data_IF_863959156838
#
_entry.id   IF_863959156838
#
_cell.length_a   1.000
_cell.length_b   1.000
_cell.length_c   1.000
_cell.angle_alpha   90.00
_cell.angle_beta   90.00
_cell.angle_gamma   90.00
#
_symmetry.space_group_name_H-M   'P 1'
#
loop_
_entity.id
_entity.type
_entity.pdbx_description
1 polymer ?
#
# COMPACT_ATOMS: atom_id res chain seq x y z
N UNK A 1 57.38 -3.40 49.10
CA UNK A 1 57.94 -2.16 48.60
C UNK A 1 56.15 -1.80 47.47
N UNK A 2 55.37 -1.01 48.68
CA UNK A 2 54.13 -0.66 48.13
C UNK A 2 54.22 0.09 46.51
N UNK A 3 53.15 -1.08 45.72
CA UNK A 3 53.05 -0.60 44.22
C UNK A 3 52.83 0.85 44.50
N UNK A 4 53.28 1.44 43.45
CA UNK A 4 52.86 2.94 43.28
C UNK A 4 51.89 2.86 42.32
N UNK A 5 51.00 3.45 42.38
CA UNK A 5 49.91 3.22 41.54
C UNK A 5 49.73 4.59 40.35
N UNK A 6 49.61 3.69 39.07
CA UNK A 6 49.54 4.80 37.62
C UNK A 6 48.53 6.10 37.49
N UNK A 7 49.25 7.19 36.94
CA UNK A 7 48.29 8.07 37.44
C UNK A 7 48.73 8.93 36.10
N UNK A 8 47.21 9.06 35.31
CA UNK A 8 47.27 9.96 34.25
C UNK A 8 47.63 11.04 33.86
N UNK A 9 48.76 11.56 33.08
CA UNK A 9 49.40 12.83 32.94
C UNK A 9 48.85 13.31 31.31
N UNK A 10 48.18 14.05 30.88
CA UNK A 10 47.29 14.45 30.09
C UNK A 10 48.47 15.70 28.81
N UNK A 11 49.59 16.06 29.43
CA UNK A 11 50.20 16.51 28.57
C UNK A 11 51.53 15.32 28.39
N UNK A 12 51.42 13.93 28.24
CA UNK A 12 52.74 13.80 28.04
C UNK A 12 52.16 12.40 27.49
N UNK A 13 53.10 12.02 26.03
CA UNK A 13 53.07 11.65 25.18
C UNK A 13 52.74 9.94 25.24
N UNK A 14 53.79 9.48 26.67
CA UNK A 14 53.47 8.86 27.29
C UNK A 14 52.38 7.65 28.54
N UNK A 15 51.44 6.70 28.04
CA UNK A 15 50.65 6.25 28.62
C UNK A 15 51.13 5.31 29.24
N UNK A 16 50.77 4.89 30.57
CA UNK A 16 51.62 3.86 31.74
C UNK A 16 50.23 2.76 30.88
N UNK A 17 51.19 1.50 31.60
CA UNK A 17 50.82 0.17 30.98
C UNK A 17 49.08 -0.42 31.53
N UNK A 18 48.96 -0.13 32.67
CA UNK A 18 48.10 -0.07 33.36
C UNK A 18 46.71 0.36 33.10
N UNK A 19 46.89 2.18 32.67
CA UNK A 19 46.19 2.76 32.08
C UNK A 19 45.74 2.25 30.11
N UNK A 20 46.54 1.98 29.39
CA UNK A 20 47.07 1.46 28.09
C UNK A 20 46.14 0.38 27.90
N UNK A 21 45.92 -0.65 28.94
CA UNK A 21 45.61 -2.19 29.32
C UNK A 21 43.61 -1.93 29.60
N UNK A 22 43.71 -0.81 30.50
CA UNK A 22 42.18 -0.41 30.44
C UNK A 22 41.36 0.22 29.59
N UNK A 23 42.15 1.06 29.19
CA UNK A 23 41.59 1.77 27.34
C UNK A 23 41.36 0.47 26.66
N UNK A 24 42.44 -0.20 26.12
CA UNK A 24 42.01 -1.17 25.10
C UNK A 24 41.24 -2.44 25.90
N UNK A 25 40.95 -2.53 27.04
CA UNK A 25 39.58 -3.65 27.12
C UNK A 25 38.14 -2.59 27.20
N UNK A 26 38.60 -1.42 27.66
CA UNK A 26 37.18 -0.82 27.30
C UNK A 26 36.94 -1.02 25.81
N UNK A 27 37.53 -0.20 25.07
CA UNK A 27 37.27 -0.30 23.46
C UNK A 27 36.93 -1.63 22.83
N UNK A 28 37.85 -2.68 23.03
CA UNK A 28 37.15 -3.83 22.89
C UNK A 28 35.95 -4.27 23.45
N UNK A 29 35.39 -4.04 24.52
CA UNK A 29 34.03 -4.23 25.13
C UNK A 29 33.16 -3.34 24.23
N UNK A 30 33.31 -2.11 24.31
CA UNK A 30 32.57 -1.31 23.61
C UNK A 30 32.48 -1.67 22.16
N UNK A 31 33.35 -1.86 21.04
CA UNK A 31 33.28 -2.35 19.96
C UNK A 31 32.49 -3.53 19.91
N UNK A 32 32.82 -4.80 21.15
CA UNK A 32 31.63 -5.90 21.12
C UNK A 32 30.45 -5.84 21.36
N UNK A 33 30.09 -4.48 22.54
CA UNK A 33 28.68 -4.30 22.45
C UNK A 33 28.03 -3.82 21.50
N UNK A 34 28.90 -2.68 20.32
CA UNK A 34 27.99 -1.85 19.08
C UNK A 34 27.94 -3.24 18.29
N UNK A 35 28.59 -4.39 17.95
CA UNK A 35 28.56 -5.19 17.49
C UNK A 35 27.07 -6.51 17.36
N UNK A 36 27.21 -6.31 18.85
CA UNK A 36 26.32 -7.70 18.95
C UNK A 36 24.76 -6.58 19.00
N UNK A 37 24.93 -5.22 19.36
CA UNK A 37 23.76 -4.44 19.13
C UNK A 37 23.32 -4.12 17.66
N UNK A 38 24.18 -3.81 16.93
CA UNK A 38 24.06 -4.35 15.50
C UNK A 38 23.59 -5.78 15.00
N UNK A 39 23.42 -6.69 15.29
CA UNK A 39 23.45 -7.96 14.97
C UNK A 39 21.77 -7.90 15.59
N UNK A 40 21.56 -7.68 16.50
CA UNK A 40 20.11 -7.60 17.60
C UNK A 40 19.12 -7.10 16.57
N UNK A 41 20.06 -5.46 16.53
CA UNK A 41 18.71 -4.69 15.60
C UNK A 41 18.04 -5.19 14.84
N UNK A 42 19.53 -5.68 13.49
CA UNK A 42 19.45 -6.73 12.15
C UNK A 42 17.72 -7.73 12.60
N UNK A 43 18.07 -8.46 13.50
CA UNK A 43 17.76 -9.69 13.73
C UNK A 43 15.96 -9.14 14.57
N UNK A 44 15.79 -7.96 14.80
CA UNK A 44 14.50 -7.33 15.35
C UNK A 44 14.41 -6.28 14.39
N UNK A 45 14.48 -6.43 13.42
CA UNK A 45 13.96 -5.51 12.32
C UNK A 45 13.43 -6.43 11.01
N UNK A 46 11.61 -5.74 10.99
CA UNK A 46 10.54 -6.14 10.32
C UNK A 46 11.37 -6.01 8.67
N UNK A 47 11.55 -7.13 8.13
CA UNK A 47 11.98 -7.11 6.50
C UNK A 47 10.67 -5.66 5.87
N UNK A 48 11.63 -4.92 5.05
CA UNK A 48 10.73 -4.11 4.48
C UNK A 48 9.86 -4.83 3.10
N UNK A 49 8.99 -4.49 2.84
CA UNK A 49 7.85 -5.20 1.89
C UNK A 49 8.48 -5.21 0.17
N UNK A 50 8.48 -5.70 -0.75
CA UNK A 50 8.68 -5.58 -2.20
C UNK A 50 8.18 -4.95 -2.71
N UNK A 51 7.26 -4.03 -2.33
CA UNK A 51 6.28 -3.27 -2.88
C UNK A 51 7.12 -2.25 -3.92
N UNK A 52 6.59 -1.64 -4.91
CA UNK A 52 7.57 -0.54 -5.87
C UNK A 52 6.92 0.58 -6.29
N UNK A 53 7.03 1.37 -6.01
CA UNK A 53 7.11 3.00 -7.04
C UNK A 53 7.43 3.36 -7.78
N UNK A 54 7.04 2.93 -9.13
CA UNK A 54 7.98 4.10 -10.21
C UNK A 54 7.75 5.58 -10.00
N UNK A 55 7.99 5.96 -9.19
CA UNK A 55 8.08 7.19 -9.04
C UNK A 55 8.79 8.53 -10.26
N UNK A 56 9.73 7.95 -10.46
CA UNK A 56 11.05 8.58 -11.43
C UNK A 56 11.02 8.82 -12.69
N UNK A 57 9.94 7.36 -12.89
CA UNK A 57 9.57 6.73 -14.66
C UNK A 57 8.22 6.70 -14.79
N UNK A 58 7.39 7.82 -14.92
CA UNK A 58 6.13 7.50 -15.84
C UNK A 58 6.10 6.52 -16.60
N UNK A 59 4.98 5.94 -16.95
CA UNK A 59 4.32 4.72 -17.53
C UNK A 59 3.38 5.10 -18.27
N UNK A 60 3.07 4.80 -19.41
CA UNK A 60 1.89 4.69 -20.56
C UNK A 60 1.67 3.43 -20.60
N UNK A 61 0.21 3.58 -20.26
CA UNK A 61 -0.58 2.06 -20.54
C UNK A 61 -1.99 2.56 -21.20
N UNK A 62 -2.07 1.57 -21.51
CA UNK A 62 -3.41 1.79 -22.83
C UNK A 62 -4.32 0.36 -22.03
N UNK A 63 -5.80 0.70 -22.11
CA UNK A 63 -6.67 -0.29 -22.14
C UNK A 63 -7.90 0.03 -22.09
N UNK A 64 -9.26 -1.08 -21.72
CA UNK A 64 -10.46 0.00 -21.33
C UNK A 64 -10.90 0.61 -20.02
N UNK A 65 -11.31 1.37 -20.21
CA UNK A 65 -11.52 2.32 -18.66
C UNK A 65 -12.77 1.54 -18.71
N UNK A 66 -13.16 1.79 -17.38
CA UNK A 66 -14.19 0.66 -16.28
C UNK A 66 -14.70 2.25 -15.26
N UNK A 67 -15.37 2.60 -14.65
CA UNK A 67 -16.09 3.26 -14.08
C UNK A 67 -15.99 3.09 -12.62
N UNK A 68 -16.79 1.63 -12.43
CA UNK A 68 -17.93 1.31 -11.79
C UNK A 68 -16.99 -0.39 -11.17
N UNK A 69 -16.94 -0.28 -9.73
CA UNK A 69 -17.10 0.43 -8.49
C UNK A 69 -16.40 1.31 -8.96
N UNK A 70 -15.15 0.91 -8.88
CA UNK A 70 -13.92 2.46 -8.87
C UNK A 70 -13.16 2.49 -10.30
N UNK A 71 -13.06 3.44 -10.66
CA UNK A 71 -12.03 3.40 -11.53
C UNK A 71 -10.57 2.89 -11.84
N UNK A 72 -10.66 2.12 -12.91
CA UNK A 72 -9.92 1.08 -13.36
C UNK A 72 -9.53 1.09 -15.19
N UNK A 73 -8.67 0.57 -15.20
CA UNK A 73 -8.27 0.09 -16.77
C UNK A 73 -7.92 -1.32 -16.75
N UNK A 74 -8.41 -1.55 -17.77
CA UNK A 74 -8.42 -3.02 -18.18
C UNK A 74 -7.66 -3.23 -19.38
N UNK A 75 -6.46 -3.79 -18.59
CA UNK A 75 -4.70 -4.07 -19.91
C UNK A 75 -4.90 -5.07 -20.26
N UNK A 76 -4.97 -5.31 -21.46
CA UNK A 76 -4.10 -6.75 -22.21
C UNK A 76 -3.25 -6.85 -22.25
N UNK A 77 -2.63 -7.85 -21.57
CA UNK A 77 -1.41 -8.64 -21.17
C UNK A 77 -0.57 -9.33 -22.50
N UNK A 78 -1.78 -10.46 -22.85
CA UNK A 78 -1.17 -11.06 -23.87
C UNK A 78 -2.44 -11.50 -24.73
N UNK A 79 -2.78 -12.33 -25.44
CA UNK A 79 -4.30 -12.40 -26.32
C UNK A 79 -5.24 -13.51 -25.54
N UNK A 80 -6.31 -12.23 -24.63
CA UNK A 80 -6.87 -13.20 -24.10
C UNK A 80 -6.49 -13.18 -22.59
N UNK A 81 -5.54 -12.61 -22.04
CA UNK A 81 -4.95 -12.45 -20.69
C UNK A 81 -5.38 -10.78 -20.49
N UNK A 82 -5.67 -10.18 -19.63
CA UNK A 82 -6.21 -9.28 -18.49
C UNK A 82 -5.83 -8.92 -17.63
N UNK A 83 -5.43 -7.78 -17.28
CA UNK A 83 -5.05 -7.25 -15.71
C UNK A 83 -5.97 -6.00 -15.56
N UNK A 84 -6.54 -5.91 -14.45
CA UNK A 84 -7.16 -4.67 -13.98
C UNK A 84 -6.64 -3.90 -13.22
N UNK A 85 -5.80 -2.44 -13.46
CA UNK A 85 -5.24 -1.57 -12.90
C UNK A 85 -6.08 -0.47 -12.37
N UNK A 86 -5.69 -0.32 -11.01
CA UNK A 86 -6.75 0.84 -10.24
C UNK A 86 -6.32 2.12 -10.56
N UNK A 87 -7.01 2.87 -10.69
CA UNK A 87 -6.63 4.28 -11.17
C UNK A 87 -6.59 5.32 -9.74
N UNK A 88 -5.66 5.73 -9.15
CA UNK A 88 -5.56 6.55 -7.96
C UNK A 88 -5.02 8.22 -8.82
N UNK A 89 -4.88 8.96 -7.91
CA UNK A 89 -5.00 10.42 -8.09
C UNK A 89 -3.65 10.84 -7.40
N UNK A 90 -2.73 12.34 -7.71
CA UNK A 90 -1.55 12.13 -6.55
C UNK A 90 -2.34 12.70 -5.10
N UNK A 91 -1.40 12.82 -4.54
CA UNK A 91 -1.66 12.85 -2.92
C UNK A 91 -2.50 12.25 -2.01
N UNK A 92 -3.40 12.96 -1.92
CA UNK A 92 -4.68 12.14 -1.00
C UNK A 92 -6.46 11.78 -1.92
N UNK A 93 -5.88 11.45 -3.05
CA UNK A 93 -6.96 11.98 -3.65
C UNK A 93 -7.03 10.81 -4.59
N UNK A 94 -8.91 10.41 -4.97
CA UNK A 94 -8.96 9.14 -6.01
C UNK A 94 -8.88 9.76 -7.34
N UNK A 95 -8.83 9.23 -8.07
CA UNK A 95 -8.63 9.63 -9.75
C UNK A 95 -9.66 10.49 -10.20
N UNK A 96 -10.87 10.75 -9.81
CA UNK A 96 -11.77 11.50 -10.52
C UNK A 96 -12.14 12.38 -11.25
N UNK A 97 -11.02 13.32 -10.70
CA UNK A 97 -10.96 14.64 -10.41
C UNK A 97 -10.30 14.54 -12.13
N UNK A 98 -9.54 13.85 -12.34
CA UNK A 98 -8.45 13.69 -13.82
C UNK A 98 -9.80 13.25 -15.24
N UNK A 99 -10.44 12.42 -14.57
CA UNK A 99 -11.65 11.45 -15.18
C UNK A 99 -12.77 12.39 -15.46
N UNK A 100 -13.40 13.31 -14.34
CA UNK A 100 -14.38 14.19 -14.53
C UNK A 100 -14.17 15.46 -15.73
N UNK A 101 -12.65 15.70 -15.91
CA UNK A 101 -12.18 16.54 -16.82
C UNK A 101 -12.55 15.69 -18.59
N UNK A 102 -12.19 15.20 -18.54
CA UNK A 102 -12.39 14.48 -19.66
C UNK A 102 -13.52 14.10 -20.06
N UNK A 103 -14.64 13.81 -18.82
CA UNK A 103 -15.81 13.61 -19.08
C UNK A 103 -16.69 14.86 -19.86
N UNK A 104 -16.14 15.92 -18.81
CA UNK A 104 -16.72 17.21 -19.46
C UNK A 104 -16.48 17.74 -20.82
N UNK A 105 -15.03 17.47 -21.70
CA UNK A 105 -15.06 17.31 -23.10
C UNK A 105 -15.20 16.50 -23.77
N UNK A 106 -15.19 15.02 -23.73
CA UNK A 106 -15.26 14.08 -24.75
C UNK A 106 -16.74 13.38 -24.52
N UNK A 107 -17.63 13.84 -23.04
CA UNK A 107 -18.91 13.13 -22.51
C UNK A 107 -18.83 11.34 -22.30
N UNK A 108 -19.34 10.79 -21.66
CA UNK A 108 -19.32 9.46 -21.61
C UNK A 108 -17.94 8.90 -21.85
N UNK A 109 -16.64 8.03 -21.33
CA UNK A 109 -15.91 7.68 -21.65
C UNK A 109 -15.87 6.36 -20.78
N UNK A 110 -17.29 5.73 -20.43
CA UNK A 110 -16.80 4.03 -19.52
C UNK A 110 -16.87 3.33 -20.87
N UNK A 111 -16.22 2.42 -20.87
CA UNK A 111 -16.31 1.03 -21.91
C UNK A 111 -14.98 1.60 -22.65
N UNK A 112 -14.75 3.00 -23.11
CA UNK A 112 -13.58 3.38 -24.10
C UNK A 112 -12.49 3.11 -23.93
N UNK A 113 -11.63 2.82 -24.83
CA UNK A 113 -10.22 2.85 -24.39
C UNK A 113 -9.43 4.03 -24.13
N UNK A 114 -8.85 3.87 -23.06
CA UNK A 114 -7.74 4.98 -22.52
C UNK A 114 -6.32 4.60 -23.10
N UNK A 115 -5.42 5.82 -22.89
CA UNK A 115 -3.86 5.61 -22.49
C UNK A 115 -3.93 6.80 -21.71
N UNK A 116 -3.52 6.26 -20.75
CA UNK A 116 -3.19 7.14 -19.36
C UNK A 116 -1.62 6.84 -19.23
N UNK A 117 -0.40 8.06 -18.95
CA UNK A 117 0.60 8.39 -18.31
C UNK A 117 0.43 8.72 -17.06
N UNK A 118 1.39 7.50 -16.19
CA UNK A 118 1.40 7.95 -14.77
C UNK A 118 2.43 6.98 -14.29
N UNK A 119 2.79 6.92 -12.69
CA UNK A 119 3.34 6.35 -12.58
C UNK A 119 2.97 4.91 -11.38
N UNK A 120 3.44 4.01 -11.92
CA UNK A 120 3.28 2.69 -11.32
C UNK A 120 3.21 2.07 -9.87
N UNK A 121 2.39 1.44 -9.17
CA UNK A 121 2.42 1.19 -8.27
C UNK A 121 2.38 -0.66 -8.22
N UNK A 122 3.20 -1.44 -7.75
CA UNK A 122 2.91 -3.17 -7.52
C UNK A 122 2.94 -3.21 -6.24
N UNK A 123 2.59 -4.35 -6.10
CA UNK A 123 2.52 -5.43 -4.90
C UNK A 123 1.91 -5.85 -4.85
N UNK A 124 2.32 -8.10 -4.35
CA UNK A 124 1.66 -8.89 -4.06
C UNK A 124 0.21 -9.01 -5.17
N UNK A 125 1.07 -8.87 -6.74
CA UNK A 125 0.28 -9.40 -7.69
C UNK A 125 -1.01 -7.86 -8.33
N UNK A 126 -0.73 -7.26 -7.22
CA UNK A 126 -1.69 -5.79 -7.75
C UNK A 126 -1.19 -4.96 -8.50
N UNK A 127 -1.49 -4.08 -9.64
CA UNK A 127 -1.00 -3.08 -9.92
C UNK A 127 -2.06 -2.09 -9.76
N UNK A 128 -1.43 -1.14 -9.49
CA UNK A 128 -1.89 0.65 -9.33
C UNK A 128 -1.33 1.48 -10.78
N UNK A 129 -2.13 2.70 -10.88
CA UNK A 129 -1.36 3.54 -11.52
C UNK A 129 -1.95 4.86 -10.95
N UNK A 130 -1.08 5.58 -10.62
CA UNK A 130 -1.40 7.21 -10.06
C UNK A 130 -0.91 8.07 -11.84
N UNK A 131 -2.31 8.86 -11.40
CA UNK A 131 -2.11 10.31 -12.52
C UNK A 131 -2.28 10.90 -11.55
N UNK A 132 -1.05 12.15 -12.21
CA UNK A 132 -1.09 13.42 -11.77
C UNK A 132 -1.61 14.73 -12.80
N UNK A 133 -1.63 14.46 -13.85
CA UNK A 133 -2.37 15.30 -14.87
C UNK A 133 -3.41 14.95 -15.80
N UNK A 134 -4.55 15.56 -15.71
CA UNK A 134 -5.81 15.25 -16.80
C UNK A 134 -5.03 15.02 -18.54
N UNK A 135 -3.71 16.17 -18.58
CA UNK A 135 -3.54 15.88 -20.33
C UNK A 135 -2.98 14.73 -20.71
N UNK A 136 -2.42 13.59 -19.76
CA UNK A 136 -1.82 12.59 -19.79
C UNK A 136 -2.42 11.92 -20.19
N UNK A 137 -3.98 11.77 -20.01
CA UNK A 137 -4.85 11.06 -19.98
C UNK A 137 -5.40 11.17 -22.11
N UNK A 138 -5.45 10.22 -22.87
CA UNK A 138 -5.85 9.99 -24.23
C UNK A 138 -6.79 9.05 -24.66
N UNK A 139 -7.71 9.90 -25.40
CA UNK A 139 -9.24 8.45 -25.67
C UNK A 139 -8.70 8.19 -27.10
N UNK A 140 -8.47 6.92 -27.23
CA UNK A 140 -8.35 5.94 -28.26
C UNK A 140 -9.73 5.53 -28.79
N UNK A 141 -9.91 6.22 -30.29
CA UNK A 141 -11.11 6.16 -30.78
C UNK A 141 -11.42 4.83 -31.31
N UNK A 142 -10.80 3.87 -31.17
CA UNK A 142 -10.58 2.51 -32.39
C UNK A 142 -10.71 1.06 -31.64
N UNK A 143 -10.67 1.30 -30.50
CA UNK A 143 -11.57 -0.13 -30.03
C UNK A 143 -12.50 -0.32 -29.23
N UNK A 144 -13.44 -0.60 -29.45
CA UNK A 144 -14.46 -0.87 -28.38
C UNK A 144 -14.61 -1.96 -27.96
N UNK A 145 -14.07 -2.74 -26.88
CA UNK A 145 -13.53 -3.94 -26.50
C UNK A 145 -15.48 -4.30 -25.35
N UNK A 146 -16.05 -6.02 -25.34
CA UNK A 146 -16.60 -6.05 -24.80
C UNK A 146 -16.74 -6.00 -23.19
N UNK A 147 -17.79 -5.41 -22.55
CA UNK A 147 -17.95 -5.18 -20.99
C UNK A 147 -18.01 -7.07 -20.40
N UNK A 148 -17.42 -7.36 -19.61
CA UNK A 148 -17.10 -8.34 -19.02
C UNK A 148 -17.93 -8.22 -17.32
N UNK A 149 -18.50 -9.40 -17.70
CA UNK A 149 -19.40 -9.05 -16.32
C UNK A 149 -18.74 -9.65 -15.42
N UNK A 150 -18.64 -9.46 -13.84
CA UNK A 150 -17.41 -10.24 -12.79
C UNK A 150 -18.55 -11.37 -12.77
N UNK A 151 -17.63 -12.43 -12.14
CA UNK A 151 -18.12 -13.95 -11.66
C UNK A 151 -18.41 -13.86 -10.06
N UNK A 152 -19.85 -13.97 -9.98
CA UNK A 152 -20.62 -13.98 -8.41
C UNK A 152 -20.16 -15.37 -7.62
N UNK A 153 -18.92 -14.65 -6.50
CA UNK A 153 -18.73 -15.72 -5.75
C UNK A 153 -19.31 -16.06 -4.40
N UNK A 154 -20.31 -15.43 -4.87
CA UNK A 154 -21.69 -15.92 -3.85
C UNK A 154 -21.08 -14.85 -2.42
N UNK A 155 -21.53 -15.51 -0.89
CA UNK A 155 -21.57 -14.21 0.04
C UNK A 155 -20.10 -15.10 1.12
N UNK A 156 -19.44 -14.15 1.78
CA UNK A 156 -18.37 -14.73 2.24
C UNK A 156 -18.38 -13.41 3.64
N UNK A 157 -17.90 -14.56 4.39
CA UNK A 157 -17.04 -13.73 5.95
C UNK A 157 -16.02 -13.97 5.73
N UNK A 158 -15.19 -13.05 6.07
CA UNK A 158 -13.51 -12.69 5.97
C UNK A 158 -12.96 -11.48 7.42
N UNK A 159 -12.29 -12.06 7.59
CA UNK A 159 -11.61 -11.37 8.53
C UNK A 159 -9.99 -10.46 8.28
N UNK A 160 -10.18 -9.35 8.21
CA UNK A 160 -8.97 -8.48 7.79
C UNK A 160 -8.70 -6.96 8.43
N UNK A 161 -8.36 -6.25 7.92
CA UNK A 161 -8.05 -4.89 8.00
C UNK A 161 -8.20 -4.00 6.61
N UNK A 162 -8.79 -2.85 7.30
CA UNK A 162 -9.47 -1.84 5.93
C UNK A 162 -8.22 -0.95 5.71
N UNK A 163 -7.46 -0.72 4.50
CA UNK A 163 -5.93 -0.31 4.26
C UNK A 163 -6.73 0.84 3.14
N UNK A 164 -5.55 1.72 3.02
CA UNK A 164 -5.93 2.45 1.73
C UNK A 164 -4.38 2.49 1.20
N UNK A 165 -5.27 1.28 -0.45
CA UNK A 165 -4.04 0.50 -0.94
C UNK A 165 -3.30 1.82 -1.73
N UNK A 166 -3.32 2.90 -1.45
CA UNK A 166 -2.01 3.66 -2.17
C UNK A 166 -0.61 3.46 -1.41
N UNK A 167 -0.67 3.78 -0.12
CA UNK A 167 0.58 3.61 0.94
C UNK A 167 0.67 2.08 1.26
N UNK A 168 -0.35 1.23 0.97
CA UNK A 168 -0.16 -0.09 1.29
C UNK A 168 0.62 -1.01 0.20
N UNK A 169 0.15 -0.66 -0.99
CA UNK A 169 0.81 -1.57 -2.60
C UNK A 169 2.01 -0.59 -2.81
N UNK A 170 2.47 0.30 -1.97
CA UNK A 170 4.03 0.95 -2.33
C UNK A 170 4.23 2.41 -2.08
N UNK A 171 3.63 3.21 -2.02
CA UNK A 171 3.94 4.68 -2.29
C UNK A 171 4.99 5.10 -0.72
N UNK A 172 4.07 4.18 0.56
CA UNK A 172 5.34 4.44 1.74
C UNK A 172 5.96 2.68 1.92
N UNK A 173 7.00 2.63 2.36
CA UNK A 173 7.89 1.67 3.51
C UNK A 173 8.38 2.39 4.33
N UNK A 174 7.82 2.17 5.41
CA UNK A 174 6.87 1.34 5.74
C UNK A 174 5.93 2.11 5.42
N UNK A 175 4.36 1.10 4.73
CA UNK A 175 3.04 2.08 5.03
C UNK A 175 2.28 1.23 5.68
N UNK A 176 2.49 1.22 6.87
CA UNK A 176 1.65 0.59 8.29
C UNK A 176 2.02 1.24 9.49
N UNK A 177 1.28 0.78 10.50
CA UNK A 177 1.47 1.51 11.87
C UNK A 177 0.82 2.74 12.10
N UNK A 178 0.26 3.16 12.93
CA UNK A 178 -0.37 4.23 13.77
C UNK A 178 -0.74 5.55 12.87
N UNK A 179 0.60 5.75 12.58
CA UNK A 179 0.68 7.02 11.48
C UNK A 179 0.00 7.05 10.33
N UNK A 180 0.37 5.49 9.62
CA UNK A 180 -0.22 5.93 8.69
C UNK A 180 -2.14 5.50 8.46
N UNK A 181 -2.27 4.53 9.74
CA UNK A 181 -4.01 4.84 9.55
C UNK A 181 -4.92 5.96 10.15
N UNK A 182 -4.01 7.35 10.20
CA UNK A 182 -4.74 8.63 10.06
C UNK A 182 -4.60 9.10 8.98
N UNK A 183 -3.45 8.61 7.94
CA UNK A 183 -3.23 9.16 6.74
C UNK A 183 -4.14 8.57 5.73
N UNK A 184 -4.60 7.27 6.63
CA UNK A 184 -5.14 6.49 5.35
C UNK A 184 -6.61 6.74 5.23
N UNK A 185 -6.94 7.33 6.50
CA UNK A 185 -8.34 7.93 6.60
C UNK A 185 -8.49 9.27 5.90
N UNK A 186 -7.86 9.77 5.58
CA UNK A 186 -7.65 11.03 4.82
C UNK A 186 -7.58 10.98 3.23
N UNK A 187 -6.97 9.46 2.81
CA UNK A 187 -7.13 9.30 1.62
C UNK A 187 -8.37 8.57 0.77
N UNK A 188 -8.99 7.61 2.11
CA UNK A 188 -10.49 6.89 1.74
C UNK A 188 -10.89 8.37 1.26
N UNK A 189 -10.75 9.42 2.68
CA UNK A 189 -11.79 10.26 2.36
C UNK A 189 -11.99 10.78 1.02
N UNK A 190 -10.65 11.62 0.35
CA UNK A 190 -10.69 11.93 -0.58
C UNK A 190 -10.83 11.15 -1.88
N UNK A 191 -11.58 9.70 -1.55
CA UNK A 191 -12.07 9.37 -2.71
C UNK A 191 -10.81 8.30 -3.24
N UNK A 192 -10.13 7.84 -2.37
CA UNK A 192 -9.67 6.63 -2.66
C UNK A 192 -10.12 5.65 -2.42
N UNK A 193 -9.90 4.17 -3.30
CA UNK A 193 -10.92 3.27 -2.90
C UNK A 193 -10.40 2.13 -1.94
N UNK A 194 -11.20 1.97 -0.55
CA UNK A 194 -10.91 1.15 0.60
C UNK A 194 -10.74 -0.15 0.08
N UNK A 195 -9.80 -0.73 0.34
CA UNK A 195 -9.28 -2.27 0.39
C UNK A 195 -9.43 -2.64 1.55
N UNK A 196 -10.09 -3.90 1.79
CA UNK A 196 -9.63 -4.87 2.83
C UNK A 196 -8.81 -5.88 2.28
N UNK A 197 -7.32 -5.60 3.14
CA UNK A 197 -6.35 -6.74 3.16
C UNK A 197 -6.74 -7.98 4.18
N UNK A 198 -6.65 -9.39 3.68
CA UNK A 198 -7.07 -10.78 4.58
C UNK A 198 -5.63 -11.24 4.39
N UNK A 199 -4.99 -11.53 5.26
CA UNK A 199 -4.21 -12.19 5.21
C UNK A 199 -4.07 -13.64 5.82
N UNK A 200 -3.68 -14.68 4.91
CA UNK A 200 -3.25 -16.12 5.24
C UNK A 200 -2.48 -16.11 6.09
N UNK A 201 -2.47 -17.58 6.82
CA UNK A 201 -1.23 -18.17 7.80
C UNK A 201 0.20 -18.65 6.98
N UNK A 202 -0.48 -18.66 5.14
CA UNK A 202 0.53 -19.12 4.73
C UNK A 202 1.49 -17.67 3.50
N UNK A 203 1.06 -16.41 4.44
CA UNK A 203 1.46 -15.20 3.93
C UNK A 203 0.63 -14.98 2.06
N UNK A 204 -0.02 -15.78 1.67
CA UNK A 204 -1.16 -14.94 0.46
C UNK A 204 -2.06 -13.89 1.35
N UNK A 205 -2.12 -12.87 0.63
CA UNK A 205 -3.22 -11.90 1.00
C UNK A 205 -3.81 -11.91 -0.16
N UNK A 206 -5.39 -11.50 0.53
CA UNK A 206 -6.53 -11.44 -0.47
C UNK A 206 -6.82 -9.97 0.19
N UNK A 207 -7.37 -9.78 -1.23
CA UNK A 207 -8.01 -7.97 -1.59
C UNK A 207 -8.92 -7.82 -1.77
N UNK A 208 -10.13 -7.23 -1.37
CA UNK A 208 -11.25 -6.73 -1.37
C UNK A 208 -11.62 -5.23 -1.27
N UNK A 209 -11.71 -4.77 -2.64
CA UNK A 209 -12.46 -3.68 -2.68
C UNK A 209 -13.97 -3.15 -2.27
N UNK A 210 -13.74 -2.50 -0.95
CA UNK A 210 -15.18 -2.08 -0.30
C UNK A 210 -16.32 -1.36 -1.40
N UNK A 211 -17.29 -1.80 -1.50
CA UNK A 211 -18.46 -1.05 -1.90
C UNK A 211 -19.67 -1.04 -1.04
N UNK A 212 -20.80 -0.25 -1.14
CA UNK A 212 -22.12 -0.03 -0.80
C UNK A 212 -22.51 -1.48 -1.37
N UNK A 213 -24.07 -1.67 -0.35
CA UNK A 213 -24.71 -3.07 -0.87
C UNK A 213 -25.03 -2.93 -2.45
N UNK A 214 -25.19 -1.67 -3.08
CA UNK A 214 -25.52 -1.41 -4.35
C UNK A 214 -24.76 -1.10 -5.56
N UNK A 215 -23.06 -1.88 -4.49
CA UNK A 215 -21.85 -1.55 -5.50
C UNK A 215 -21.58 0.22 -5.97
N UNK A 216 -21.94 1.03 -5.33
CA UNK A 216 -21.19 2.00 -5.04
C UNK A 216 -19.78 2.66 -4.11
N UNK A 217 -18.72 3.29 -4.79
CA UNK A 217 -18.15 3.74 -3.51
C UNK A 217 -18.62 4.35 -2.23
N UNK A 218 -18.04 3.43 -1.12
CA UNK A 218 -18.25 3.67 0.42
C UNK A 218 -17.28 4.96 0.93
N UNK A 219 -16.58 5.19 0.77
CA UNK A 219 -15.73 6.36 0.93
C UNK A 219 -15.50 6.75 2.43
N UNK A 220 -16.35 7.74 2.93
CA UNK A 220 -16.52 8.31 4.27
C UNK A 220 -17.29 6.82 5.18
N UNK A 221 -17.87 6.26 5.15
CA UNK A 221 -18.75 5.53 5.95
C UNK A 221 -17.74 4.49 6.83
N UNK A 222 -16.82 4.22 5.74
CA UNK A 222 -15.50 2.85 5.92
C UNK A 222 -14.84 3.27 6.88
N UNK A 223 -14.50 5.30 7.10
CA UNK A 223 -13.52 5.39 7.89
C UNK A 223 -13.67 5.24 9.03
N UNK A 224 -14.54 5.07 10.35
CA UNK A 224 -14.27 4.58 11.62
C UNK A 224 -13.41 3.21 11.78
N UNK A 225 -13.27 2.19 10.93
CA UNK A 225 -12.91 1.20 10.63
C UNK A 225 -11.86 0.88 10.08
N UNK A 226 -10.99 2.02 9.15
CA UNK A 226 -9.98 2.11 8.82
C UNK A 226 -8.38 1.29 9.73
N UNK A 227 -7.73 0.26 9.59
CA UNK A 227 -6.72 0.09 10.31
C UNK A 227 -7.45 -0.44 11.66
N UNK A 228 -8.75 -1.03 11.35
CA UNK A 228 -8.83 -1.65 12.80
C UNK A 228 -9.09 -3.70 12.14
N UNK A 229 -8.56 -4.59 12.93
CA UNK A 229 -9.06 -5.84 12.23
C UNK A 229 -10.51 -5.64 13.05
N UNK A 230 -11.05 -6.20 11.66
CA UNK A 230 -12.75 -6.23 11.56
C UNK A 230 -12.70 -7.58 10.90
N UNK A 231 -14.36 -8.46 10.67
CA UNK A 231 -15.11 -9.00 10.60
C UNK A 231 -15.98 -8.75 9.88
N UNK A 232 -15.93 -8.93 8.46
CA UNK A 232 -16.98 -8.30 7.26
C UNK A 232 -17.35 -9.27 7.22
N UNK A 233 -19.06 -8.93 6.38
CA UNK A 233 -20.03 -10.18 5.68
C UNK A 233 -20.65 -9.39 4.66
N UNK A 234 -20.33 -10.30 3.29
CA UNK A 234 -21.19 -9.28 2.12
C UNK A 234 -20.61 -10.31 0.85
N UNK A 235 -21.83 -9.96 -0.24
CA UNK A 235 -21.77 -10.27 -1.54
C UNK A 235 -20.00 -10.21 -2.19
N UNK A 236 -19.35 -10.84 -3.00
CA UNK A 236 -18.23 -10.95 -3.36
C UNK A 236 -18.22 -11.43 -4.80
N UNK A 237 -17.90 -10.78 -5.66
CA UNK A 237 -17.61 -10.75 -7.09
C UNK A 237 -16.14 -10.56 -7.58
N UNK A 238 -15.40 -11.23 -8.33
CA UNK A 238 -14.31 -11.71 -9.34
C UNK A 238 -14.57 -11.01 -10.36
N UNK A 239 -13.16 -9.84 -10.71
CA UNK A 239 -13.27 -9.39 -11.78
C UNK A 239 -11.84 -9.28 -12.14
N UNK A 240 -10.89 -10.22 -12.89
CA UNK A 240 -9.21 -10.50 -13.50
C UNK A 240 -9.15 -10.70 -12.04
N UNK A 241 -7.94 -9.98 -11.70
CA UNK A 241 -7.29 -9.71 -10.58
C UNK A 241 -8.33 -9.27 -9.06
N UNK A 242 -9.42 -8.68 -9.42
CA UNK A 242 -10.01 -7.88 -7.86
C UNK A 242 -10.99 -8.91 -7.22
N UNK A 243 -11.07 -8.83 -6.40
CA UNK A 243 -12.22 -9.14 -5.72
C UNK A 243 -13.11 -7.63 -5.11
N UNK A 244 -14.31 -7.86 -5.40
CA UNK A 244 -15.17 -6.37 -4.88
C UNK A 244 -16.64 -7.03 -3.79
N UNK A 245 -15.95 -6.67 -2.66
CA UNK A 245 -17.03 -7.26 -1.70
C UNK A 245 -18.31 -6.03 -1.03
N UNK A 246 -19.56 -6.39 -1.85
CA UNK A 246 -20.69 -5.57 -1.27
C UNK A 246 -20.68 -5.89 0.42
N UNK A 247 -20.73 -4.51 1.35
CA UNK A 247 -20.64 -4.69 2.87
C UNK A 247 -22.12 -3.92 2.91
N UNK A 248 -22.52 -4.50 4.19
CA UNK A 248 -23.84 -3.56 5.22
C UNK A 248 -22.30 -2.61 6.43
N UNK A 249 -21.98 -1.43 5.85
CA UNK A 249 -21.59 -0.85 7.25
C UNK A 249 -21.61 -0.84 8.58
N UNK A 250 -22.87 -0.65 8.61
CA UNK A 250 -23.91 -1.01 10.07
C UNK A 250 -23.45 -2.52 10.44
N UNK A 251 -23.13 -3.32 9.73
CA UNK A 251 -22.57 -5.11 9.96
C UNK A 251 -21.76 -5.13 10.69
N UNK A 252 -20.37 -4.53 10.24
CA UNK A 252 -18.73 -4.69 10.52
C UNK A 252 -18.53 -5.00 12.23
N UNK A 253 -17.72 -6.02 12.07
CA UNK A 253 -17.92 -6.52 13.53
C UNK A 253 -16.19 -5.91 14.03
N UNK A 254 -15.68 -4.80 14.34
CA UNK A 254 -14.80 -4.90 15.60
C UNK A 254 -14.20 -5.92 16.17
N UNK A 255 -12.73 -6.55 16.00
CA UNK A 255 -12.67 -7.18 16.19
C UNK A 255 -11.48 -6.52 18.00
N UNK A 256 -11.22 -7.63 18.78
CA UNK A 256 -10.51 -7.13 20.16
C UNK A 256 -9.17 -7.29 19.99
N UNK A 257 -8.70 -6.94 19.02
CA UNK A 257 -7.30 -7.37 18.42
C UNK A 257 -5.98 -6.58 17.80
N UNK A 258 -4.72 -6.55 18.41
CA UNK A 258 -4.13 -5.31 18.07
C UNK A 258 -3.75 -5.63 15.99
N UNK A 259 -3.88 -4.70 15.87
CA UNK A 259 -3.47 -4.51 14.09
C UNK A 259 -2.15 -4.74 13.67
N UNK A 260 -2.82 -5.85 12.94
CA UNK A 260 -1.13 -6.18 12.04
C UNK A 260 -0.31 -5.78 10.99
N UNK A 261 -1.25 -4.61 10.42
CA UNK A 261 -0.63 -4.24 9.15
C UNK A 261 -1.30 -2.22 10.21
N UNK A 262 -1.84 -1.66 10.75
CA UNK A 262 -1.12 -0.49 11.33
C UNK A 262 -1.33 -0.41 12.69
#
# INVERSE_FOLDING_TARGET
MEKKDEFYIGYVDAVGKETKSSIKRFVLFALGLLLIGSILFGFFQKEANNSVFDFDTPTKISGTYYEAPYPMLRVELAKNTFKDVLLLGFGKFGANAYLDEIKRHKGNINGKHLTIEGNLIYYNGKTLLQIDDSQKISLDKSKKKNFVLPESMGNHEVVGEIVDPKCYFGVMKPGYGKIHRSCAALCISGGIPPVLAVSDNNSISEYFLLTDLKGNPIHKDIVPYIGLPSKLKGKVEKLEDWYTMRIDVSKIEKLDKESSIY
#
